data_IF_310575678675
#
_entry.id   IF_310575678675
#
_cell.length_a   1.000
_cell.length_b   1.000
_cell.length_c   1.000
_cell.angle_alpha   90.00
_cell.angle_beta   90.00
_cell.angle_gamma   90.00
#
_symmetry.space_group_name_H-M   'P 1'
#
loop_
_entity.id
_entity.type
_entity.pdbx_description
1 polymer ?
#
# COMPACT_ATOMS: atom_id res chain seq x y z
N UNK A 1 -0.27 -54.33 -6.38
CA UNK A 1 0.85 -53.82 -6.33
C UNK A 1 0.05 -52.22 -7.04
N UNK A 2 -0.26 -51.21 -5.98
CA UNK A 2 -0.66 -49.92 -6.13
C UNK A 2 0.35 -49.07 -7.27
N UNK A 3 0.42 -49.05 -8.60
CA UNK A 3 0.91 -48.14 -9.24
C UNK A 3 0.89 -46.62 -9.11
N UNK A 4 2.18 -46.03 -7.72
CA UNK A 4 1.98 -44.51 -7.65
C UNK A 4 2.31 -43.61 -8.53
N UNK A 5 1.48 -43.26 -9.37
CA UNK A 5 1.72 -42.95 -10.93
C UNK A 5 3.04 -40.80 -9.99
N UNK A 6 3.66 -41.01 -10.15
CA UNK A 6 5.11 -40.03 -9.42
C UNK A 6 4.03 -38.18 -10.30
N UNK A 7 4.01 -37.84 -9.05
CA UNK A 7 3.71 -36.61 -9.50
C UNK A 7 4.06 -36.00 -10.21
N UNK A 8 3.47 -35.63 -11.37
CA UNK A 8 4.00 -35.18 -12.83
C UNK A 8 4.65 -33.71 -12.33
N UNK A 9 5.27 -33.18 -13.29
CA UNK A 9 5.91 -31.38 -13.26
C UNK A 9 4.14 -30.74 -12.99
N UNK A 10 3.88 -30.95 -14.06
CA UNK A 10 2.34 -29.93 -13.98
C UNK A 10 1.83 -30.41 -12.73
N UNK A 11 1.78 -30.96 -11.64
CA UNK A 11 1.31 -31.40 -9.85
C UNK A 11 2.17 -30.89 -9.20
N UNK A 12 3.72 -30.95 -9.87
CA UNK A 12 4.29 -30.08 -8.76
C UNK A 12 4.53 -28.43 -9.09
N UNK A 13 4.20 -27.92 -10.02
CA UNK A 13 3.96 -26.85 -10.57
C UNK A 13 2.35 -26.10 -9.95
N UNK A 14 1.64 -26.98 -10.18
CA UNK A 14 0.24 -26.61 -9.69
C UNK A 14 0.28 -26.67 -7.72
N UNK A 15 1.12 -27.17 -7.14
CA UNK A 15 1.50 -27.18 -5.53
C UNK A 15 2.07 -25.84 -5.67
N UNK A 16 2.87 -25.46 -6.42
CA UNK A 16 4.00 -24.59 -6.60
C UNK A 16 3.43 -23.05 -6.06
N UNK A 17 2.38 -23.21 -7.15
CA UNK A 17 1.07 -21.72 -7.46
C UNK A 17 0.73 -21.50 -6.38
N UNK A 18 0.00 -22.72 -5.92
CA UNK A 18 -1.00 -22.57 -5.23
C UNK A 18 -0.30 -22.10 -3.60
N UNK A 19 0.66 -22.46 -3.45
CA UNK A 19 1.30 -21.67 -1.96
C UNK A 19 1.01 -20.12 -2.24
N UNK A 20 0.34 -19.50 -1.70
CA UNK A 20 -0.77 -18.28 -2.15
C UNK A 20 0.13 -17.22 -1.90
N UNK A 21 1.42 -17.32 -1.24
CA UNK A 21 2.79 -16.26 -0.90
C UNK A 21 3.32 -15.82 -2.35
N UNK A 22 3.10 -17.02 -3.38
CA UNK A 22 3.71 -16.79 -5.08
C UNK A 22 2.56 -15.92 -6.13
N UNK A 23 1.64 -16.33 -5.60
CA UNK A 23 0.34 -15.50 -6.33
C UNK A 23 0.26 -14.20 -6.00
N UNK A 24 0.25 -13.55 -4.85
CA UNK A 24 0.14 -12.56 -4.27
C UNK A 24 1.50 -11.82 -4.84
N UNK A 25 2.22 -12.53 -4.66
CA UNK A 25 3.30 -11.43 -5.57
C UNK A 25 3.41 -11.61 -7.20
N UNK A 26 3.44 -12.64 -7.62
CA UNK A 26 2.62 -12.17 -9.42
C UNK A 26 1.58 -11.12 -9.40
N UNK A 27 0.73 -11.57 -9.12
CA UNK A 27 -0.03 -10.87 -9.36
C UNK A 27 0.20 -9.01 -8.53
N UNK A 28 0.69 -8.91 -7.81
CA UNK A 28 1.53 -7.62 -6.65
C UNK A 28 2.64 -6.96 -8.69
N UNK A 29 3.17 -7.62 -8.70
CA UNK A 29 3.87 -7.17 -10.27
C UNK A 29 3.15 -6.86 -11.16
N UNK A 30 2.05 -7.83 -11.86
CA UNK A 30 1.46 -7.57 -12.92
C UNK A 30 1.02 -6.25 -13.15
N UNK A 31 0.21 -6.08 -11.78
CA UNK A 31 -0.36 -5.01 -11.55
C UNK A 31 0.47 -3.78 -11.71
N UNK A 32 1.16 -3.60 -10.66
CA UNK A 32 2.43 -2.99 -10.74
C UNK A 32 2.85 -2.28 -11.87
N UNK A 33 3.22 -3.05 -12.98
CA UNK A 33 3.63 -2.57 -14.64
C UNK A 33 2.67 -2.31 -15.57
N UNK A 34 1.12 -2.74 -15.53
CA UNK A 34 0.27 -2.22 -15.53
C UNK A 34 0.31 -0.94 -15.85
N UNK A 35 0.21 -0.77 -14.25
CA UNK A 35 -0.29 0.64 -13.45
C UNK A 35 0.69 1.96 -14.16
N UNK A 36 2.23 1.58 -13.95
CA UNK A 36 3.13 2.43 -14.51
C UNK A 36 3.17 2.59 -15.69
N UNK A 37 2.58 1.69 -16.54
CA UNK A 37 1.81 1.77 -18.34
C UNK A 37 1.62 3.23 -18.31
N UNK A 38 0.15 2.74 -17.75
CA UNK A 38 -0.92 4.10 -17.91
C UNK A 38 -0.78 5.23 -16.99
N UNK A 39 0.19 5.33 -16.14
CA UNK A 39 0.83 6.51 -15.51
C UNK A 39 1.80 7.03 -16.45
N UNK A 40 2.42 6.52 -16.98
CA UNK A 40 3.46 7.26 -18.43
C UNK A 40 2.63 7.13 -19.53
N UNK A 41 1.67 6.50 -20.16
CA UNK A 41 0.79 7.46 -21.23
C UNK A 41 0.54 8.48 -20.92
N UNK A 42 -0.20 8.56 -19.67
CA UNK A 42 -0.55 10.87 -19.45
C UNK A 42 0.12 10.85 -19.04
N UNK A 43 1.50 11.03 -18.66
CA UNK A 43 2.55 11.96 -19.03
C UNK A 43 2.90 11.87 -20.05
N UNK A 44 3.20 10.87 -20.61
CA UNK A 44 3.46 11.00 -21.93
C UNK A 44 2.60 12.29 -22.73
N UNK A 45 1.40 11.85 -22.91
CA UNK A 45 0.32 11.79 -23.72
C UNK A 45 -0.49 13.18 -22.99
N UNK A 46 -0.13 13.89 -21.96
CA UNK A 46 -1.19 14.93 -21.33
C UNK A 46 0.03 16.00 -20.85
N UNK A 47 1.05 15.72 -19.80
CA UNK A 47 1.69 16.48 -19.19
C UNK A 47 3.14 16.60 -19.97
N UNK A 48 3.85 16.18 -20.89
CA UNK A 48 4.94 16.35 -21.56
C UNK A 48 4.21 17.55 -22.70
N UNK A 49 3.44 17.34 -23.28
CA UNK A 49 2.58 18.37 -24.06
C UNK A 49 2.86 19.64 -23.99
N UNK A 50 2.00 19.65 -22.53
CA UNK A 50 1.63 20.53 -21.89
C UNK A 50 2.88 21.02 -20.99
N UNK A 51 3.65 20.78 -20.76
CA UNK A 51 4.96 21.46 -20.03
C UNK A 51 6.20 21.41 -21.66
N UNK A 52 5.93 21.33 -23.28
CA UNK A 52 6.66 21.55 -24.03
C UNK A 52 5.89 22.44 -24.80
N UNK A 53 4.26 23.29 -24.43
CA UNK A 53 3.68 24.52 -24.90
C UNK A 53 4.09 25.74 -24.40
N UNK A 54 4.42 25.70 -22.44
CA UNK A 54 4.65 26.59 -21.72
C UNK A 54 6.21 26.38 -21.47
N UNK A 55 7.34 25.77 -22.18
CA UNK A 55 8.31 25.64 -22.14
C UNK A 55 8.57 25.24 -23.59
N UNK A 56 10.06 25.78 -24.14
CA UNK A 56 10.38 25.37 -25.68
C UNK A 56 10.13 23.85 -26.09
N UNK A 57 9.26 24.12 -26.80
CA UNK A 57 9.28 22.69 -27.78
C UNK A 57 9.14 21.34 -27.42
N UNK A 58 9.90 20.94 -26.54
CA UNK A 58 10.19 19.57 -26.44
C UNK A 58 11.05 19.81 -24.84
N UNK A 59 10.76 19.13 -23.93
CA UNK A 59 11.70 18.66 -22.44
C UNK A 59 13.03 18.11 -23.26
N UNK A 60 12.65 17.26 -23.81
CA UNK A 60 13.61 15.91 -24.35
C UNK A 60 15.01 16.39 -25.25
N UNK A 61 14.24 17.90 -25.74
CA UNK A 61 15.60 18.52 -27.06
C UNK A 61 16.30 19.32 -26.19
N UNK A 62 16.12 20.02 -25.06
CA UNK A 62 17.36 20.60 -24.32
C UNK A 62 18.78 19.49 -24.24
N UNK A 63 19.51 19.66 -25.36
CA UNK A 63 20.87 19.04 -25.78
C UNK A 63 21.70 20.41 -25.41
N UNK A 64 22.45 20.02 -24.40
CA UNK A 64 23.70 21.52 -24.30
C UNK A 64 25.08 20.33 -24.97
N UNK A 65 25.92 21.05 -25.90
CA UNK A 65 27.13 20.10 -26.73
C UNK A 65 28.35 20.97 -25.96
N UNK A 66 28.77 19.98 -24.82
CA UNK A 66 30.14 19.94 -23.98
C UNK A 66 31.43 20.52 -25.13
N UNK A 67 31.83 19.93 -26.22
CA UNK A 67 32.84 20.84 -27.24
C UNK A 67 32.46 19.90 -28.57
N UNK A 68 33.33 20.96 -29.66
CA UNK A 68 32.97 21.25 -30.65
C UNK A 68 31.47 21.49 -31.75
N UNK A 69 31.33 21.64 -33.17
CA UNK A 69 30.07 21.84 -33.27
C UNK A 69 29.24 20.51 -33.84
N UNK A 70 28.17 20.66 -32.68
CA UNK A 70 27.51 19.41 -32.53
C UNK A 70 26.23 19.13 -33.91
N UNK A 71 27.12 18.47 -34.92
CA UNK A 71 25.97 18.27 -36.13
C UNK A 71 25.36 17.43 -36.09
N UNK A 72 23.51 17.25 -35.85
CA UNK A 72 22.68 16.43 -35.71
C UNK A 72 22.26 15.68 -36.85
N UNK A 73 22.54 14.73 -37.31
CA UNK A 73 21.25 14.28 -38.68
C UNK A 73 20.10 13.98 -38.22
N UNK A 74 19.58 13.89 -39.35
CA UNK A 74 18.04 14.10 -39.34
C UNK A 74 17.68 12.63 -38.39
N UNK A 75 18.34 11.71 -38.04
CA UNK A 75 17.79 10.47 -37.35
C UNK A 75 18.34 10.60 -35.82
N UNK A 76 18.12 12.12 -35.18
CA UNK A 76 18.89 12.25 -33.61
C UNK A 76 19.89 11.55 -33.50
N UNK A 77 21.12 10.89 -34.43
CA UNK A 77 22.17 10.28 -34.36
C UNK A 77 23.06 11.68 -34.13
N UNK A 78 24.46 11.53 -32.82
CA UNK A 78 25.01 12.25 -32.95
C UNK A 78 26.47 11.95 -33.78
N UNK A 79 26.77 12.84 -34.88
CA UNK A 79 27.99 12.67 -35.92
C UNK A 79 28.88 12.64 -35.43
N UNK A 80 29.13 13.97 -34.54
CA UNK A 80 30.53 14.28 -34.19
C UNK A 80 29.64 15.10 -32.79
N UNK A 81 30.80 15.04 -31.63
CA UNK A 81 30.58 15.76 -30.17
C UNK A 81 30.07 14.85 -29.29
N UNK A 82 29.99 15.10 -28.22
CA UNK A 82 29.32 14.75 -26.81
C UNK A 82 28.50 15.95 -26.41
N UNK A 83 27.07 15.25 -26.90
CA UNK A 83 26.02 15.74 -26.35
C UNK A 83 25.70 15.46 -24.76
N UNK A 84 24.79 16.15 -24.10
CA UNK A 84 24.55 15.87 -23.00
C UNK A 84 22.51 16.53 -22.41
N UNK A 85 22.07 15.40 -22.70
CA UNK A 85 20.11 15.35 -23.08
C UNK A 85 20.04 15.57 -22.04
N UNK A 86 19.83 16.78 -20.69
CA UNK A 86 19.23 17.40 -19.78
C UNK A 86 17.96 17.17 -19.32
N UNK A 87 17.41 17.61 -20.60
CA UNK A 87 16.20 16.87 -21.32
C UNK A 87 15.03 16.20 -20.59
N UNK A 88 15.98 15.06 -21.35
CA UNK A 88 15.18 13.46 -21.41
C UNK A 88 15.20 13.47 -19.24
N UNK A 89 16.20 13.88 -18.78
CA UNK A 89 16.37 13.52 -17.45
C UNK A 89 15.39 14.49 -16.32
N UNK A 90 14.83 15.33 -16.89
CA UNK A 90 13.91 16.37 -16.48
C UNK A 90 12.52 15.76 -16.49
N UNK A 91 12.25 15.20 -18.13
CA UNK A 91 10.90 14.73 -18.07
C UNK A 91 11.05 13.42 -17.88
N UNK A 92 11.89 12.65 -17.50
CA UNK A 92 12.05 11.28 -16.44
C UNK A 92 11.78 11.46 -15.11
N UNK A 93 12.16 12.85 -14.46
CA UNK A 93 12.05 12.98 -12.92
C UNK A 93 10.68 13.51 -13.01
N UNK A 94 10.16 14.48 -14.09
CA UNK A 94 8.44 14.55 -14.25
C UNK A 94 7.76 13.66 -13.97
N UNK A 95 7.95 12.94 -14.69
CA UNK A 95 7.22 11.51 -14.66
C UNK A 95 6.98 10.81 -13.51
N UNK A 96 8.13 10.54 -12.74
CA UNK A 96 8.66 9.67 -11.56
C UNK A 96 7.73 10.71 -10.70
N UNK A 97 7.91 12.13 -10.30
CA UNK A 97 6.96 12.70 -9.32
C UNK A 97 5.31 12.71 -9.49
N UNK A 98 5.23 12.73 -10.86
CA UNK A 98 3.79 12.79 -11.17
C UNK A 98 3.36 11.29 -10.69
N UNK A 99 3.93 10.09 -11.28
CA UNK A 99 3.51 8.84 -10.79
C UNK A 99 3.23 8.89 -9.32
N UNK A 100 4.55 9.22 -8.52
CA UNK A 100 4.39 9.26 -7.38
C UNK A 100 3.48 9.84 -6.65
N UNK A 101 3.14 11.01 -7.08
CA UNK A 101 2.10 11.87 -6.52
C UNK A 101 0.41 10.88 -7.13
N UNK A 102 0.31 9.99 -8.28
CA UNK A 102 -0.54 9.63 -8.32
C UNK A 102 -1.06 8.44 -7.45
N UNK A 103 0.06 7.55 -7.11
CA UNK A 103 0.26 6.42 -6.62
C UNK A 103 0.15 7.35 -4.78
N UNK A 104 0.35 7.95 -4.64
CA UNK A 104 0.72 8.19 -3.33
C UNK A 104 -0.94 8.73 -2.58
N UNK A 105 -1.72 9.21 -3.77
CA UNK A 105 -3.24 10.33 -3.54
C UNK A 105 -4.20 9.10 -4.00
N UNK A 106 -3.87 8.41 -4.58
CA UNK A 106 -4.87 7.31 -4.81
C UNK A 106 -4.75 5.81 -4.37
N UNK A 107 -4.26 5.40 -4.01
CA UNK A 107 -3.68 4.54 -3.63
C UNK A 107 -3.15 4.30 -1.70
N UNK A 108 -1.95 4.96 -1.20
CA UNK A 108 -1.29 5.49 -0.14
C UNK A 108 -2.85 6.29 0.41
N UNK A 109 -3.26 7.35 0.22
CA UNK A 109 -4.22 8.36 1.07
C UNK A 109 -4.83 7.32 1.48
N UNK A 110 -6.17 6.65 0.71
CA UNK A 110 -7.46 6.30 1.52
C UNK A 110 -6.77 4.92 2.00
N UNK A 111 -5.90 3.98 1.50
CA UNK A 111 -5.47 2.80 2.10
C UNK A 111 -5.30 3.66 3.69
N UNK A 112 -4.34 4.49 4.03
CA UNK A 112 -3.96 4.97 5.17
C UNK A 112 -5.32 5.21 6.18
N UNK A 113 -6.02 6.08 5.02
CA UNK A 113 -7.77 6.46 5.89
C UNK A 113 -8.36 5.38 6.34
N UNK A 114 -8.23 4.49 5.77
CA UNK A 114 -9.19 2.81 5.89
C UNK A 114 -8.58 2.56 7.23
N UNK A 115 -7.55 2.25 6.85
CA UNK A 115 -6.42 1.55 8.00
C UNK A 115 -7.02 2.18 9.76
N UNK A 116 -6.78 3.81 9.48
CA UNK A 116 -6.92 4.63 10.57
C UNK A 116 -8.22 4.39 11.01
N UNK A 117 -9.47 4.36 10.41
CA UNK A 117 -10.74 4.18 10.88
C UNK A 117 -10.85 2.40 11.28
N UNK A 118 -10.23 1.43 10.88
CA UNK A 118 -10.34 0.40 11.26
C UNK A 118 -9.90 0.01 12.48
N UNK A 119 -8.53 0.68 12.65
CA UNK A 119 -7.86 0.72 13.88
C UNK A 119 -9.02 1.60 15.13
N UNK A 120 -9.78 3.14 14.77
CA UNK A 120 -10.15 3.13 15.72
C UNK A 120 -11.34 2.63 15.74
N UNK A 121 -11.77 1.39 15.11
CA UNK A 121 -12.93 0.60 15.34
C UNK A 121 -12.54 -0.45 16.21
N UNK A 122 -11.30 -0.84 16.06
CA UNK A 122 -10.83 -1.66 16.76
C UNK A 122 -10.39 -1.44 18.30
N UNK A 123 -9.73 -0.09 18.25
CA UNK A 123 -9.51 0.34 19.98
C UNK A 123 -11.39 0.62 20.63
N UNK A 124 -12.41 1.28 19.49
CA UNK A 124 -13.20 1.29 20.35
C UNK A 124 -14.20 0.34 20.91
N UNK A 125 -13.92 -0.84 19.85
CA UNK A 125 -14.45 -2.49 20.63
C UNK A 125 -13.62 -2.54 21.55
N UNK A 126 -12.59 -3.07 21.70
CA UNK A 126 -11.07 -3.35 22.82
C UNK A 126 -11.81 -2.41 24.31
N UNK A 127 -12.24 -0.94 23.95
CA UNK A 127 -12.54 -0.30 25.17
C UNK A 127 -14.07 -0.55 25.31
N UNK A 128 -14.48 -0.68 24.83
CA UNK A 128 -16.35 -1.08 24.96
C UNK A 128 -16.04 -2.42 25.83
N UNK A 129 -15.17 -3.35 25.27
CA UNK A 129 -15.17 -4.54 26.10
C UNK A 129 -14.03 -4.40 27.76
N UNK A 130 -12.87 -3.76 27.44
CA UNK A 130 -12.34 -3.42 29.16
C UNK A 130 -13.91 -2.52 29.96
N UNK A 131 -14.43 -1.35 29.11
CA UNK A 131 -15.64 -1.03 30.28
C UNK A 131 -16.57 -2.50 30.73
N UNK A 132 -17.13 -3.05 29.84
CA UNK A 132 -17.93 -4.47 30.23
C UNK A 132 -17.14 -5.10 31.33
N UNK A 133 -16.31 -5.73 30.87
CA UNK A 133 -14.97 -6.59 31.94
C UNK A 133 -15.04 -5.95 33.47
N UNK A 134 -14.81 -4.78 33.08
CA UNK A 134 -14.80 -3.45 34.62
C UNK A 134 -16.02 -3.44 35.66
N UNK A 135 -17.40 -3.03 34.32
CA UNK A 135 -18.99 -3.48 34.90
C UNK A 135 -19.26 -4.61 35.80
N UNK A 136 -19.23 -5.63 34.69
CA UNK A 136 -19.23 -6.93 35.32
C UNK A 136 -18.68 -7.44 36.77
N UNK A 137 -17.24 -6.98 36.67
CA UNK A 137 -16.44 -7.27 38.00
C UNK A 137 -17.09 -6.29 39.12
N UNK A 138 -17.54 -5.23 39.18
CA UNK A 138 -17.93 -4.40 39.96
C UNK A 138 -19.02 -4.75 40.54
N UNK A 139 -20.38 -4.93 39.51
CA UNK A 139 -21.13 -6.08 39.97
C UNK A 139 -20.96 -7.33 40.93
N UNK A 140 -20.46 -8.07 40.45
CA UNK A 140 -19.87 -9.21 41.25
C UNK A 140 -19.62 -8.66 43.06
N UNK A 141 -18.84 -7.53 42.84
CA UNK A 141 -18.27 -6.87 43.79
C UNK A 141 -19.67 -6.65 44.64
N UNK A 142 -20.76 -6.17 44.30
CA UNK A 142 -21.53 -5.26 44.89
C UNK A 142 -22.18 -6.88 45.47
N UNK A 143 -22.51 -7.79 44.71
CA UNK A 143 -23.60 -9.42 45.04
C UNK A 143 -22.38 -9.72 46.20
N UNK A 144 -21.46 -9.74 45.76
CA UNK A 144 -20.77 -10.29 47.35
C UNK A 144 -20.90 -9.52 48.51
N UNK A 145 -21.14 -8.16 48.35
CA UNK A 145 -20.58 -7.81 49.52
C UNK A 145 -21.96 -7.52 49.99
N UNK A 146 -23.24 -7.68 49.85
CA UNK A 146 -24.61 -7.81 49.83
C UNK A 146 -24.68 -8.78 50.52
N UNK A 147 -24.30 -9.93 49.91
CA UNK A 147 -24.28 -11.39 50.37
C UNK A 147 -23.75 -11.48 51.79
N UNK A 148 -22.61 -10.76 52.45
CA UNK A 148 -21.93 -11.02 53.30
C UNK A 148 -22.88 -10.08 54.49
N UNK A 149 -23.65 -9.18 53.72
CA UNK A 149 -24.29 -8.08 54.70
C UNK A 149 -25.76 -9.42 55.48
N UNK A 150 -25.97 -9.94 54.12
CA UNK A 150 -27.35 -10.89 54.15
C UNK A 150 -26.83 -12.15 55.70
N UNK A 151 -25.80 -12.22 55.26
CA UNK A 151 -25.50 -13.46 56.10
C UNK A 151 -25.38 -13.16 57.71
N UNK A 152 -24.32 -12.09 57.85
CA UNK A 152 -24.45 -11.07 59.49
C UNK A 152 -25.51 -11.07 59.59
N UNK A 153 -26.29 -10.34 59.00
CA UNK A 153 -28.12 -10.24 59.93
C UNK A 153 -29.03 -12.03 59.79
N UNK A 154 -28.79 -12.71 59.05
CA UNK A 154 -28.57 -14.46 59.41
C UNK A 154 -28.32 -14.39 60.37
N UNK A 155 -27.07 -14.76 60.80
CA UNK A 155 -26.24 -14.99 61.88
C UNK A 155 -27.23 -14.42 63.40
N UNK A 156 -27.52 -12.93 63.70
CA UNK A 156 -28.08 -12.64 64.63
C UNK A 156 -29.14 -13.00 65.24
N UNK A 157 -30.18 -13.45 64.39
CA UNK A 157 -31.52 -13.51 64.42
C UNK A 157 -31.70 -15.09 64.67
N UNK A 158 -30.48 -15.70 64.93
CA UNK A 158 -30.67 -17.26 65.57
C UNK A 158 -29.61 -17.20 66.87
N UNK A 159 -29.35 -15.75 67.33
CA UNK A 159 -28.96 -15.87 69.10
C UNK A 159 -29.88 -15.32 69.66
N UNK A 160 -30.95 -15.06 69.23
CA UNK A 160 -32.14 -14.94 70.43
C UNK A 160 -33.50 -15.63 70.35
N UNK A 161 -33.26 -16.69 70.28
CA UNK A 161 -34.26 -17.95 70.53
C UNK A 161 -33.62 -18.81 71.08
#
# INVERSE_FOLDING_TARGET
MSEKKEPGVWQGFKAFLMRGNVVDLAVAVVIGAAFTNIVNSVVKGVINPLVGAIGTKNLDSYTSCLKGPCEVGADGAVTSGVMILWGSVLGSTLSFVTTAAVVYFLMVLPMAKYLARQEARRKAREGTREVIEVTELEVLKEIRDALLAQNAQRGSGHAER
#
